data_IF_364178874497
#
_entry.id   IF_364178874497
#
_cell.length_a   1.000
_cell.length_b   1.000
_cell.length_c   1.000
_cell.angle_alpha   90.00
_cell.angle_beta   90.00
_cell.angle_gamma   90.00
#
_symmetry.space_group_name_H-M   'P 1'
#
loop_
_entity.id
_entity.type
_entity.pdbx_description
1 polymer ?
#
# COMPACT_ATOMS: atom_id res chain seq x y z
N UNK A 1 12.37 0.19 -8.48
CA UNK A 1 11.38 -0.24 -9.86
C UNK A 1 10.59 -0.92 -9.14
N UNK A 2 9.59 -0.04 -9.58
CA UNK A 2 7.75 -0.52 -9.27
C UNK A 2 7.39 -1.32 -10.33
N UNK A 3 6.60 -2.78 -10.08
CA UNK A 3 6.34 -3.13 -11.12
C UNK A 3 4.60 -3.52 -11.09
N UNK A 4 4.26 -2.80 -11.67
CA UNK A 4 2.46 -2.98 -11.57
C UNK A 4 2.29 -4.10 -12.58
N UNK A 5 1.41 -4.97 -12.17
CA UNK A 5 0.55 -5.71 -12.76
C UNK A 5 -0.71 -5.37 -14.05
N UNK A 6 -0.97 -5.28 -14.61
CA UNK A 6 -2.15 -4.39 -15.81
C UNK A 6 -2.77 -6.14 -15.94
N UNK A 7 -4.20 -5.93 -15.89
CA UNK A 7 -5.02 -7.16 -16.35
C UNK A 7 -5.72 -6.02 -17.26
N UNK A 8 -5.53 -6.13 -18.28
CA UNK A 8 -6.01 -4.79 -19.68
C UNK A 8 -7.21 -5.69 -19.66
N UNK A 9 -8.33 -6.15 -19.42
CA UNK A 9 -9.16 -7.43 -19.78
C UNK A 9 -9.61 -8.24 -18.29
N UNK A 10 -11.29 -8.98 -18.25
CA UNK A 10 -11.49 -9.68 -17.45
C UNK A 10 -10.91 -11.30 -17.75
N UNK A 11 -10.27 -12.10 -16.72
CA UNK A 11 -9.33 -13.20 -16.92
C UNK A 11 -10.70 -14.02 -17.03
N UNK A 12 -9.95 -15.18 -18.18
CA UNK A 12 -10.94 -16.75 -18.12
C UNK A 12 -11.06 -17.34 -16.88
N UNK A 13 -10.88 -16.62 -16.20
CA UNK A 13 -10.29 -17.57 -14.99
C UNK A 13 -9.67 -17.59 -13.58
N UNK A 14 -9.53 -17.90 -12.30
CA UNK A 14 -8.59 -17.06 -11.46
C UNK A 14 -7.05 -17.02 -11.81
N UNK A 15 -5.98 -16.24 -11.53
CA UNK A 15 -4.75 -15.63 -12.21
C UNK A 15 -3.87 -15.89 -10.74
N UNK A 16 -2.80 -16.14 -10.65
CA UNK A 16 -1.67 -15.40 -10.38
C UNK A 16 -0.28 -15.64 -10.70
N UNK A 17 0.21 -14.75 -10.33
CA UNK A 17 1.71 -14.15 -10.57
C UNK A 17 2.94 -14.30 -9.83
N UNK A 18 3.78 -14.67 -10.19
CA UNK A 18 5.22 -15.27 -9.55
C UNK A 18 6.21 -14.43 -10.00
N UNK A 19 6.92 -14.02 -8.76
CA UNK A 19 8.07 -13.21 -9.07
C UNK A 19 9.02 -13.55 -8.38
N UNK A 20 10.59 -13.62 -9.40
CA UNK A 20 11.68 -13.92 -8.30
C UNK A 20 11.94 -12.88 -7.80
N UNK A 21 12.07 -12.72 -5.91
CA UNK A 21 13.00 -12.19 -4.75
C UNK A 21 14.16 -12.49 -4.40
N UNK A 22 14.91 -11.39 -5.53
CA UNK A 22 16.45 -11.44 -4.72
C UNK A 22 16.13 -10.55 -3.71
N UNK A 23 16.40 -11.57 -2.28
CA UNK A 23 16.76 -10.59 -0.69
C UNK A 23 18.22 -10.61 -0.48
N UNK A 24 19.49 -10.57 -1.42
CA UNK A 24 20.59 -10.84 -0.67
C UNK A 24 21.21 -11.65 -0.05
N UNK A 25 21.30 -10.52 1.49
CA UNK A 25 21.89 -11.22 2.56
C UNK A 25 20.18 -10.95 3.61
N UNK A 26 19.04 -10.33 2.96
CA UNK A 26 17.96 -10.09 4.46
C UNK A 26 17.09 -11.00 3.97
N UNK A 27 16.58 -11.84 5.16
CA UNK A 27 15.72 -13.09 5.31
C UNK A 27 13.99 -12.47 5.22
N UNK A 28 13.28 -12.97 4.14
CA UNK A 28 11.78 -12.82 4.01
C UNK A 28 10.93 -13.73 4.67
N UNK A 29 10.12 -12.92 5.37
CA UNK A 29 9.05 -13.17 6.25
C UNK A 29 7.72 -12.61 5.84
N UNK A 30 6.49 -13.72 6.25
CA UNK A 30 5.40 -13.63 5.97
C UNK A 30 4.57 -13.10 7.32
N UNK A 31 3.99 -12.16 7.06
CA UNK A 31 3.22 -11.49 8.58
C UNK A 31 1.48 -11.60 8.33
N UNK A 32 1.01 -12.04 9.61
CA UNK A 32 -0.58 -11.91 9.59
C UNK A 32 -1.44 -11.15 8.82
N UNK A 33 -0.53 -10.06 8.80
CA UNK A 33 -1.84 -8.66 8.11
C UNK A 33 -1.29 -8.98 6.33
N UNK A 34 -0.63 -9.88 5.98
CA UNK A 34 -0.61 -10.11 4.76
C UNK A 34 0.76 -9.27 3.90
N UNK A 35 1.43 -8.78 4.72
CA UNK A 35 3.08 -8.11 4.13
C UNK A 35 3.81 -8.88 4.92
N UNK A 36 5.00 -8.78 3.45
CA UNK A 36 6.34 -9.23 3.68
C UNK A 36 6.85 -8.66 4.45
N UNK A 37 7.99 -8.84 5.58
CA UNK A 37 8.90 -8.16 5.90
C UNK A 37 10.22 -9.02 5.61
N UNK A 38 11.64 -8.08 5.15
CA UNK A 38 12.33 -8.89 4.87
C UNK A 38 13.91 -8.51 6.43
N UNK A 39 14.30 -9.38 7.45
CA UNK A 39 15.34 -8.96 7.77
C UNK A 39 16.75 -9.14 7.95
N UNK A 40 17.45 -7.49 8.36
CA UNK A 40 18.88 -8.00 8.47
C UNK A 40 19.31 -9.10 9.57
N UNK A 41 20.51 -8.76 10.03
CA UNK A 41 20.89 -9.56 11.38
C UNK A 41 20.30 -9.08 12.66
N UNK A 42 19.69 -8.01 12.66
CA UNK A 42 18.40 -7.87 13.85
C UNK A 42 17.33 -8.41 13.49
N UNK A 43 16.60 -9.61 14.16
CA UNK A 43 15.69 -10.36 13.99
C UNK A 43 14.15 -9.27 14.63
N UNK A 44 14.12 -8.44 15.05
CA UNK A 44 13.28 -7.98 15.94
C UNK A 44 12.82 -6.69 14.86
N UNK A 45 14.15 -6.12 14.34
CA UNK A 45 13.64 -4.81 13.14
C UNK A 45 13.22 -5.05 11.84
N UNK A 46 12.65 -5.17 10.89
CA UNK A 46 12.85 -5.17 9.40
C UNK A 46 13.50 -4.09 8.72
N UNK A 47 14.17 -4.57 8.02
CA UNK A 47 15.08 -3.71 6.98
C UNK A 47 14.08 -3.04 6.01
N UNK A 48 13.69 -3.89 5.30
CA UNK A 48 12.25 -3.48 4.38
C UNK A 48 10.97 -4.43 4.81
N UNK A 49 9.72 -3.82 3.83
CA UNK A 49 8.16 -3.99 3.98
C UNK A 49 8.04 -4.40 2.54
N UNK A 50 7.06 -5.15 2.25
CA UNK A 50 6.44 -5.58 1.12
C UNK A 50 5.32 -5.41 1.82
N UNK A 51 4.54 -4.13 1.82
CA UNK A 51 3.37 -4.19 1.90
C UNK A 51 1.95 -5.36 1.55
N UNK A 52 0.95 -5.37 2.22
CA UNK A 52 -0.19 -6.04 1.26
C UNK A 52 -0.73 -5.69 0.39
N UNK A 53 -0.43 -6.22 -0.26
CA UNK A 53 -0.92 -5.84 -1.94
C UNK A 53 -2.69 -5.54 -1.49
N UNK A 54 -2.75 -4.51 -3.24
CA UNK A 54 -4.34 -4.66 -3.40
C UNK A 54 -4.45 -4.55 -4.68
N UNK A 55 -5.46 -4.11 -5.31
CA UNK A 55 -5.84 -4.09 -6.77
C UNK A 55 -6.71 -3.15 -6.98
N UNK A 56 -6.75 -2.19 -7.91
CA UNK A 56 -7.88 -1.18 -8.36
C UNK A 56 -8.61 -1.59 -9.66
N UNK A 57 -9.65 -1.17 -9.96
CA UNK A 57 -10.35 -0.98 -11.64
C UNK A 57 -10.63 0.12 -12.05
N UNK A 58 -10.61 0.75 -13.27
CA UNK A 58 -11.01 1.68 -13.76
C UNK A 58 -12.18 2.42 -13.32
N UNK A 59 -13.89 2.19 -12.40
CA UNK A 59 -14.30 2.86 -12.04
C UNK A 59 -14.10 4.03 -10.91
N UNK A 60 -14.19 4.92 -11.32
CA UNK A 60 -13.44 6.24 -10.41
C UNK A 60 -15.04 6.23 -9.02
N UNK A 61 -14.21 6.49 -7.97
CA UNK A 61 -15.12 5.96 -6.75
C UNK A 61 -14.44 7.39 -6.16
N UNK A 62 -15.41 8.50 -6.00
CA UNK A 62 -14.33 9.26 -4.66
C UNK A 62 -14.46 9.23 -3.15
N UNK A 63 -15.01 8.03 -2.78
CA UNK A 63 -15.53 7.74 -1.51
C UNK A 63 -13.97 6.85 -1.43
N UNK A 64 -12.99 6.20 -2.18
CA UNK A 64 -11.75 5.25 -2.36
C UNK A 64 -10.87 6.63 -1.99
N UNK A 65 -9.85 5.60 -1.48
CA UNK A 65 -8.71 7.13 -0.67
C UNK A 65 -7.75 6.86 -2.40
N UNK A 66 -8.13 5.85 -3.05
CA UNK A 66 -7.26 5.56 -4.73
C UNK A 66 -7.88 6.74 -6.29
N UNK A 67 -9.25 7.24 -5.90
CA UNK A 67 -9.96 7.83 -6.31
C UNK A 67 -10.45 6.69 -7.58
N UNK A 68 -10.16 5.61 -7.25
CA UNK A 68 -11.50 4.32 -7.98
C UNK A 68 -11.57 3.32 -7.23
N UNK A 69 -12.75 2.30 -7.57
CA UNK A 69 -12.67 1.35 -6.93
C UNK A 69 -11.68 0.46 -6.70
N UNK A 70 -11.08 0.26 -5.13
CA UNK A 70 -10.26 -1.31 -4.71
C UNK A 70 -10.79 -2.31 -4.04
N UNK A 71 -9.63 -3.49 -3.80
CA UNK A 71 -9.94 -4.03 -3.14
C UNK A 71 -8.72 -5.17 -2.37
N UNK A 72 -8.70 -4.81 -1.29
CA UNK A 72 -7.11 -5.56 -0.47
C UNK A 72 -7.41 -7.32 -0.35
N UNK A 73 -8.30 -7.29 -1.05
CA UNK A 73 -8.57 -8.96 -1.27
C UNK A 73 -7.34 -9.59 -2.19
N UNK A 74 -5.87 -9.08 -2.05
CA UNK A 74 -4.67 -10.23 -2.78
C UNK A 74 -3.76 -10.84 -1.53
N UNK A 75 -3.99 -11.90 -2.39
CA UNK A 75 -3.08 -12.76 -1.52
C UNK A 75 -1.65 -12.99 -1.99
N UNK A 76 -0.82 -12.76 -0.23
CA UNK A 76 0.62 -13.05 -1.07
C UNK A 76 1.49 -13.74 -0.55
N UNK A 77 2.02 -15.05 -1.80
CA UNK A 77 2.58 -16.04 -0.70
C UNK A 77 4.26 -16.00 -1.16
N UNK A 78 4.97 -16.53 -0.11
CA UNK A 78 6.41 -16.92 -0.54
C UNK A 78 6.78 -18.08 -0.73
N UNK A 79 7.81 -18.77 -1.25
CA UNK A 79 8.33 -20.00 -1.26
C UNK A 79 10.23 -19.79 -1.58
N UNK A 80 10.38 -20.61 -1.49
CA UNK A 80 12.21 -20.63 -1.40
C UNK A 80 12.11 -21.31 -2.63
N UNK A 81 13.02 -21.05 -3.72
CA UNK A 81 13.28 -21.52 -4.48
C UNK A 81 15.07 -21.80 -5.03
N UNK A 82 15.79 -22.33 -3.86
CA UNK A 82 16.98 -22.78 -4.69
C UNK A 82 17.53 -21.59 -3.43
N UNK A 83 18.42 -20.59 -4.19
CA UNK A 83 19.05 -19.42 -3.24
C UNK A 83 17.98 -18.30 -3.12
N UNK A 84 16.92 -18.71 -3.97
CA UNK A 84 16.56 -17.06 -4.11
C UNK A 84 14.93 -17.35 -3.39
N UNK A 85 14.08 -16.54 -3.77
CA UNK A 85 12.92 -16.51 -3.17
C UNK A 85 11.78 -16.41 -4.13
N UNK A 86 10.37 -16.86 -3.78
CA UNK A 86 9.53 -16.68 -5.09
C UNK A 86 8.04 -15.89 -4.31
N UNK A 87 7.83 -14.77 -4.42
CA UNK A 87 6.75 -13.88 -4.38
C UNK A 87 4.97 -13.94 -5.19
N UNK A 88 4.51 -15.40 -4.86
CA UNK A 88 3.09 -15.23 -5.53
C UNK A 88 2.27 -14.39 -5.08
N UNK A 89 1.73 -13.61 -6.07
CA UNK A 89 0.51 -12.34 -5.97
C UNK A 89 -0.82 -13.30 -6.57
N UNK A 90 -1.86 -13.38 -5.90
CA UNK A 90 -3.28 -13.80 -6.65
C UNK A 90 -4.11 -13.22 -6.08
N UNK A 91 -4.70 -12.13 -6.76
CA UNK A 91 -5.95 -11.35 -6.54
C UNK A 91 -7.38 -11.91 -6.98
N UNK A 92 -8.17 -11.55 -5.86
CA UNK A 92 -9.50 -12.53 -5.98
C UNK A 92 -10.37 -12.51 -6.67
N UNK A 93 -10.91 -13.92 -7.33
CA UNK A 93 -11.37 -13.85 -8.77
C UNK A 93 -12.38 -13.61 -8.23
N UNK A 94 -13.58 -13.80 -7.50
CA UNK A 94 -14.56 -13.43 -7.15
C UNK A 94 -14.68 -11.59 -7.81
N UNK A 95 -13.93 -11.01 -7.00
CA UNK A 95 -13.79 -9.53 -6.66
C UNK A 95 -13.81 -8.93 -8.92
N UNK A 96 -12.51 -9.94 -9.44
CA UNK A 96 -11.83 -9.52 -10.80
C UNK A 96 -13.49 -9.48 -11.36
N UNK A 97 -14.41 -10.98 -11.19
CA UNK A 97 -15.49 -11.47 -12.07
C UNK A 97 -16.43 -10.79 -11.79
N UNK A 98 -16.46 -9.89 -10.53
CA UNK A 98 -17.79 -9.11 -10.70
C UNK A 98 -18.39 -7.55 -12.12
N UNK A 99 -19.79 -7.89 -12.22
CA UNK A 99 -20.03 -7.20 -12.92
C UNK A 99 -19.83 -6.05 -12.98
N UNK A 100 -20.23 -5.28 -11.93
CA UNK A 100 -19.65 -3.79 -11.72
C UNK A 100 -18.29 -3.62 -12.12
N UNK A 101 -17.67 -4.53 -11.88
CA UNK A 101 -16.16 -3.98 -12.55
C UNK A 101 -15.48 -3.07 -14.15
N UNK A 102 -14.84 -2.30 -13.98
CA UNK A 102 -14.28 -1.57 -14.96
C UNK A 102 -12.79 -1.74 -15.36
N UNK A 103 -12.20 -2.56 -16.41
CA UNK A 103 -10.86 -2.93 -16.55
C UNK A 103 -10.29 -1.51 -17.50
N UNK A 104 -9.09 -1.76 -17.16
CA UNK A 104 -8.20 -2.34 -16.70
C UNK A 104 -8.18 -2.62 -14.91
N UNK A 105 -7.65 -3.57 -14.44
CA UNK A 105 -7.52 -3.52 -13.30
C UNK A 105 -5.52 -3.65 -13.15
N UNK A 106 -5.75 -3.00 -12.11
CA UNK A 106 -4.42 -2.89 -11.51
C UNK A 106 -3.33 -3.50 -10.28
N UNK A 107 -3.10 -4.60 -10.07
CA UNK A 107 -2.39 -4.94 -8.85
C UNK A 107 -1.14 -4.44 -8.77
N UNK A 108 -0.65 -3.57 -7.61
CA UNK A 108 0.15 -2.83 -7.02
C UNK A 108 0.93 -3.61 -5.63
N UNK A 109 2.17 -4.82 -5.95
CA UNK A 109 2.65 -4.62 -4.83
C UNK A 109 3.99 -3.37 -4.42
N UNK A 110 3.24 -2.62 -3.79
CA UNK A 110 4.56 -1.47 -3.20
C UNK A 110 5.62 -2.46 -2.72
N UNK A 111 6.85 -1.76 -2.63
CA UNK A 111 7.56 -1.92 -1.83
C UNK A 111 7.73 -0.88 -0.71
N UNK A 112 8.33 -0.80 0.22
CA UNK A 112 8.46 0.39 1.22
C UNK A 112 9.91 -0.05 2.15
N UNK A 113 10.58 0.73 2.19
CA UNK A 113 11.53 1.10 3.24
C UNK A 113 10.92 0.61 4.33
N UNK A 114 11.37 0.17 5.34
CA UNK A 114 11.20 0.32 7.04
C UNK A 114 12.20 0.82 8.09
N UNK A 115 11.63 2.03 8.71
CA UNK A 115 10.13 1.95 9.31
C UNK A 115 9.44 2.44 7.86
N UNK A 116 8.54 1.65 7.77
CA UNK A 116 7.19 2.61 6.79
C UNK A 116 6.86 4.16 7.30
N UNK A 117 6.40 4.78 6.26
CA UNK A 117 6.25 6.46 6.50
C UNK A 117 4.63 6.22 7.37
N UNK A 118 4.23 5.24 7.83
CA UNK A 118 2.98 5.04 8.60
C UNK A 118 2.93 5.38 9.51
N UNK A 119 4.75 5.62 10.32
CA UNK A 119 4.61 6.38 11.27
C UNK A 119 4.75 8.31 11.14
N UNK A 120 4.80 8.42 10.18
CA UNK A 120 4.64 10.08 9.78
C UNK A 120 3.02 10.13 9.99
N UNK A 121 2.52 10.82 10.86
CA UNK A 121 1.64 11.27 11.22
C UNK A 121 0.89 12.33 10.50
N UNK A 122 0.06 12.17 9.86
CA UNK A 122 -0.91 13.43 9.44
C UNK A 122 -2.57 13.74 10.03
N UNK A 123 -2.34 14.65 9.67
CA UNK A 123 -3.99 15.13 10.01
C UNK A 123 -4.59 16.65 9.90
N UNK A 124 -6.04 16.51 9.76
CA UNK A 124 -6.04 18.04 9.20
C UNK A 124 -6.93 18.78 10.14
N UNK A 125 -7.02 19.87 10.40
CA UNK A 125 -7.91 20.75 11.43
C UNK A 125 -9.29 21.78 10.50
N UNK A 126 -10.12 21.84 10.61
CA UNK A 126 -11.38 22.31 10.17
C UNK A 126 -11.55 23.75 11.01
N UNK A 127 -11.53 24.64 10.47
CA UNK A 127 -12.47 25.57 11.07
C UNK A 127 -13.55 26.14 11.50
N UNK A 128 -14.73 25.19 10.61
CA UNK A 128 -16.36 24.88 10.42
C UNK A 128 -16.70 23.66 11.16
N UNK A 129 -15.34 22.91 11.82
CA UNK A 129 -15.33 21.54 12.46
C UNK A 129 -14.25 21.15 13.88
N UNK A 130 -14.63 22.85 14.56
CA UNK A 130 -13.26 22.64 15.53
C UNK A 130 -12.96 21.49 17.01
N UNK A 131 -14.22 20.70 16.89
CA UNK A 131 -14.02 19.59 17.67
C UNK A 131 -14.53 18.49 17.52
N UNK A 132 -14.02 18.01 15.82
CA UNK A 132 -13.94 16.99 15.15
C UNK A 132 -12.48 16.43 15.20
N UNK A 133 -12.15 15.30 15.15
CA UNK A 133 -10.71 14.53 14.68
C UNK A 133 -11.23 13.93 13.51
N UNK A 134 -9.83 14.62 12.55
CA UNK A 134 -9.39 14.21 11.32
C UNK A 134 -8.93 13.38 10.87
N UNK A 135 -8.37 12.13 12.38
CA UNK A 135 -7.18 11.60 11.57
C UNK A 135 -7.38 10.17 10.87
N UNK A 136 -8.47 10.02 10.82
CA UNK A 136 -9.34 9.19 10.38
C UNK A 136 -9.81 8.79 8.51
N UNK A 137 -9.63 10.20 8.66
CA UNK A 137 -9.70 11.29 6.96
C UNK A 137 -8.65 10.48 6.13
N UNK A 138 -8.98 10.06 4.40
CA UNK A 138 -8.50 9.98 4.21
C UNK A 138 -7.77 10.82 2.75
N UNK A 139 -8.80 11.88 2.96
CA UNK A 139 -8.19 13.44 2.44
C UNK A 139 -7.69 14.16 3.22
N UNK A 140 -6.55 15.46 2.50
CA UNK A 140 -6.37 16.30 3.63
C UNK A 140 -6.65 17.64 2.59
N UNK A 141 -6.79 18.30 3.37
CA UNK A 141 -7.54 19.77 2.65
C UNK A 141 -6.10 21.07 3.20
N UNK A 142 -6.27 21.83 2.40
CA UNK A 142 -5.11 22.74 2.65
C UNK A 142 -6.01 24.06 2.49
N UNK A 143 -6.16 25.00 3.34
CA UNK A 143 -6.85 26.47 2.36
C UNK A 143 -7.97 26.66 3.01
N UNK A 144 -8.82 27.51 2.28
CA UNK A 144 -9.94 27.46 1.97
C UNK A 144 -10.58 27.00 1.16
N UNK A 145 -11.52 26.23 1.20
CA UNK A 145 -12.30 25.27 0.08
C UNK A 145 -13.86 26.23 -0.14
N UNK A 146 -14.12 25.94 -1.25
CA UNK A 146 -15.62 26.64 -1.49
C UNK A 146 -16.63 25.61 -0.19
N UNK A 147 -16.16 24.52 -0.04
CA UNK A 147 -17.27 23.04 0.36
C UNK A 147 -17.14 23.19 2.63
N UNK A 148 -16.23 23.93 2.45
CA UNK A 148 -15.18 23.93 4.03
C UNK A 148 -15.07 25.10 4.35
N UNK A 149 -15.02 25.03 5.82
CA UNK A 149 -14.23 26.55 6.57
C UNK A 149 -12.68 26.04 6.34
N UNK A 150 -11.72 26.88 6.58
CA UNK A 150 -10.12 26.73 6.71
C UNK A 150 -9.79 25.64 7.46
N UNK A 151 -9.18 25.10 6.11
CA UNK A 151 -8.56 23.61 6.58
C UNK A 151 -7.09 23.81 6.99
N UNK A 152 -6.64 23.64 7.72
CA UNK A 152 -4.93 23.30 8.10
C UNK A 152 -4.62 21.86 8.51
N UNK A 153 -3.66 21.58 7.23
CA UNK A 153 -2.57 20.54 7.57
C UNK A 153 -1.72 20.25 8.30
N UNK A 154 -1.36 19.20 9.40
CA UNK A 154 -0.31 19.10 10.14
C UNK A 154 0.36 17.97 9.56
N UNK A 155 1.83 17.38 9.34
CA UNK A 155 2.43 16.26 9.27
C UNK A 155 3.69 16.44 9.96
N UNK A 156 4.07 15.13 10.55
CA UNK A 156 4.94 15.07 11.78
C UNK A 156 5.85 14.05 10.65
N UNK A 157 7.18 14.16 11.36
CA UNK A 157 7.72 12.91 10.38
C UNK A 157 8.95 12.63 11.65
N UNK A 158 8.90 11.13 11.93
CA UNK A 158 10.07 10.80 12.87
C UNK A 158 10.85 11.75 12.15
N UNK A 159 12.10 12.17 13.06
CA UNK A 159 13.45 12.58 12.63
C UNK A 159 14.49 11.41 13.33
N UNK A 160 14.49 10.50 13.87
CA UNK A 160 15.54 9.39 14.02
C UNK A 160 15.80 8.54 13.00
N UNK A 161 15.49 9.16 11.62
CA UNK A 161 15.96 8.36 10.41
C UNK A 161 17.05 9.36 9.78
N UNK A 162 16.84 10.38 10.23
CA UNK A 162 17.85 11.00 9.76
C UNK A 162 19.18 10.54 10.28
N UNK A 163 20.51 10.35 8.88
CA UNK A 163 21.45 9.98 9.19
C UNK A 163 22.36 11.23 9.49
N UNK A 164 23.04 10.97 10.73
CA UNK A 164 23.94 11.90 11.18
C UNK A 164 25.12 12.64 10.10
N UNK A 165 24.61 13.76 9.62
CA UNK A 165 25.65 14.47 8.79
C UNK A 165 24.60 14.43 7.32
N UNK A 166 23.65 14.78 7.07
CA UNK A 166 22.35 15.04 6.01
C UNK A 166 22.64 16.27 5.55
N UNK A 167 23.19 17.08 4.60
CA UNK A 167 23.33 18.51 4.30
C UNK A 167 22.03 18.59 3.41
#
# INVERSE_FOLDING_TARGET
>A
VKENITLAEKPAGPVKFTFTLDAGSLEPKERGDGSIALFGEDPANPVLVIPPAFMTDAKKDKASPYGTSYSAKVAQELSRHGKQWRLTVTPDAKWLAAPERQYPVVIDPTITIAPSASVSQDVMVRSDAPTTNFNSTWDMSAGKTSSTGIARSLISFPLDEIPAGSK
#
